data_IF_795335516947
#
_entry.id   IF_795335516947
#
_cell.length_a   1.000
_cell.length_b   1.000
_cell.length_c   1.000
_cell.angle_alpha   90.00
_cell.angle_beta   90.00
_cell.angle_gamma   90.00
#
_symmetry.space_group_name_H-M   'P 1'
#
loop_
_entity.id
_entity.type
_entity.pdbx_description
1 polymer ?
#
# COMPACT_ATOMS: atom_id res chain seq x y z
N UNK A 1 -3.38 -6.19 -5.48
CA UNK A 1 -4.07 -5.41 -4.61
C UNK A 1 -4.60 -3.83 -4.84
N UNK A 2 -3.83 -3.06 -6.04
CA UNK A 2 -4.43 -2.09 -6.87
C UNK A 2 -5.27 -2.38 -7.92
N UNK A 3 -5.55 -2.70 -8.66
CA UNK A 3 -6.38 -3.49 -9.20
C UNK A 3 -7.63 -3.96 -8.71
N UNK A 4 -7.43 -4.65 -7.58
CA UNK A 4 -9.16 -4.86 -6.70
C UNK A 4 -9.49 -3.95 -5.65
N UNK A 5 -8.93 -3.23 -5.31
CA UNK A 5 -9.27 -1.93 -4.53
C UNK A 5 -10.29 -1.30 -5.59
N UNK A 6 -9.11 -0.71 -6.85
CA UNK A 6 -9.79 0.44 -7.89
C UNK A 6 -11.33 -0.37 -8.68
N UNK A 7 -11.46 -1.99 -8.98
CA UNK A 7 -12.28 -2.34 -9.24
C UNK A 7 -13.73 -2.20 -8.37
N UNK A 8 -13.78 -2.67 -6.65
CA UNK A 8 -14.28 -2.44 -5.60
C UNK A 8 -14.86 -1.34 -5.73
N UNK A 9 -13.90 -0.09 -5.81
CA UNK A 9 -14.33 1.46 -5.47
C UNK A 9 -15.12 1.98 -7.16
N UNK A 10 -15.21 1.43 -8.06
CA UNK A 10 -15.54 1.58 -9.71
C UNK A 10 -16.98 1.53 -8.94
N UNK A 11 -17.03 -0.12 -8.97
CA UNK A 11 -18.45 -0.92 -8.92
C UNK A 11 -19.17 -0.21 -8.03
N UNK A 12 -18.86 0.08 -6.92
CA UNK A 12 -19.65 0.80 -5.65
C UNK A 12 -20.00 1.97 -5.74
N UNK A 13 -18.70 2.76 -6.57
CA UNK A 13 -19.39 4.05 -7.07
C UNK A 13 -20.49 3.88 -7.98
N UNK A 14 -19.98 3.20 -8.92
CA UNK A 14 -21.28 2.83 -10.19
C UNK A 14 -22.62 2.59 -9.74
N UNK A 15 -22.73 1.77 -8.39
CA UNK A 15 -23.86 1.59 -8.44
C UNK A 15 -24.49 2.15 -6.76
N UNK A 16 -23.62 3.26 -6.76
CA UNK A 16 -24.63 4.00 -5.51
C UNK A 16 -24.59 5.18 -6.62
N UNK A 17 -24.54 5.24 -7.51
CA UNK A 17 -25.02 6.56 -8.38
C UNK A 17 -26.00 6.43 -9.32
N UNK A 18 -26.28 4.80 -9.75
CA UNK A 18 -27.20 4.48 -10.37
C UNK A 18 -28.45 3.81 -9.57
N UNK A 19 -28.70 3.80 -8.63
CA UNK A 19 -29.11 3.25 -7.20
C UNK A 19 -29.89 1.97 -7.43
N UNK A 20 -28.38 1.55 -7.36
CA UNK A 20 -28.72 0.22 -7.18
C UNK A 20 -29.54 -1.27 -7.91
N UNK A 21 -29.51 -0.87 -9.17
CA UNK A 21 -30.20 -1.23 -10.70
C UNK A 21 -29.78 -2.63 -10.49
N UNK A 22 -30.83 -3.23 -10.66
CA UNK A 22 -31.42 -5.01 -10.51
C UNK A 22 -31.20 -5.71 -11.66
N UNK A 23 -29.98 -6.31 -12.22
CA UNK A 23 -30.18 -6.35 -13.57
C UNK A 23 -30.62 -8.44 -13.39
N UNK A 24 -31.97 -8.81 -14.22
CA UNK A 24 -32.31 -10.26 -14.21
C UNK A 24 -33.43 -10.05 -12.94
N UNK A 25 -34.12 -9.27 -12.87
CA UNK A 25 -35.29 -9.74 -11.56
C UNK A 25 -36.87 -10.03 -12.64
N UNK A 26 -36.60 -10.29 -14.09
CA UNK A 26 -38.04 -11.11 -14.56
C UNK A 26 -37.68 -12.40 -14.72
N UNK A 27 -36.66 -12.87 -14.46
CA UNK A 27 -36.56 -14.03 -14.17
C UNK A 27 -36.19 -15.25 -13.12
N UNK A 28 -36.09 -16.48 -12.66
CA UNK A 28 -35.87 -16.30 -11.70
C UNK A 28 -33.98 -16.44 -11.61
N UNK A 29 -33.35 -16.41 -12.18
CA UNK A 29 -32.22 -16.44 -12.40
C UNK A 29 -31.53 -15.34 -11.52
N UNK A 30 -30.92 -15.20 -10.47
CA UNK A 30 -29.91 -13.77 -10.64
C UNK A 30 -28.42 -14.11 -10.59
N UNK A 31 -27.72 -13.51 -11.59
CA UNK A 31 -26.68 -13.94 -11.79
C UNK A 31 -25.71 -13.21 -10.51
N UNK A 32 -25.00 -13.40 -9.66
CA UNK A 32 -24.48 -12.23 -8.70
C UNK A 32 -22.81 -11.90 -9.60
N UNK A 33 -22.33 -10.74 -9.34
CA UNK A 33 -21.22 -10.58 -10.26
C UNK A 33 -19.78 -11.59 -9.55
N UNK A 34 -20.28 -12.17 -8.40
CA UNK A 34 -18.90 -12.84 -7.96
C UNK A 34 -18.83 -13.88 -9.04
N UNK A 35 -19.56 -13.99 -9.49
CA UNK A 35 -19.77 -15.27 -10.47
C UNK A 35 -18.67 -15.33 -11.94
N UNK A 36 -19.13 -14.17 -11.84
CA UNK A 36 -17.99 -13.30 -13.43
C UNK A 36 -16.61 -13.14 -13.07
N UNK A 37 -16.52 -12.40 -11.43
CA UNK A 37 -15.21 -12.25 -10.58
C UNK A 37 -14.68 -13.88 -10.65
N UNK A 38 -15.23 -14.77 -10.41
CA UNK A 38 -14.60 -16.19 -10.35
C UNK A 38 -13.94 -16.62 -11.82
N UNK A 39 -14.89 -16.13 -12.78
CA UNK A 39 -14.18 -16.60 -14.18
C UNK A 39 -13.21 -15.98 -14.50
N UNK A 40 -13.18 -14.02 -14.12
CA UNK A 40 -11.87 -13.95 -14.68
C UNK A 40 -10.52 -14.33 -14.06
N UNK A 41 -10.88 -14.78 -12.75
CA UNK A 41 -9.66 -14.95 -12.05
C UNK A 41 -9.11 -16.71 -12.33
N UNK A 42 -10.17 -17.76 -12.76
CA UNK A 42 -9.73 -18.79 -13.72
C UNK A 42 -9.48 -18.44 -14.61
N UNK A 43 -9.24 -17.29 -15.61
CA UNK A 43 -9.53 -16.60 -16.73
C UNK A 43 -7.53 -16.07 -16.68
N UNK A 44 -7.45 -15.90 -15.35
CA UNK A 44 -6.14 -15.04 -14.99
C UNK A 44 -5.23 -16.18 -15.19
N UNK A 45 -5.81 -17.82 -14.06
CA UNK A 45 -4.73 -18.77 -14.16
C UNK A 45 -4.46 -19.79 -15.34
N UNK A 46 -5.53 -19.57 -15.91
CA UNK A 46 -5.36 -20.33 -17.54
C UNK A 46 -4.53 -19.40 -18.48
N UNK A 47 -4.33 -18.06 -18.70
CA UNK A 47 -3.47 -17.19 -19.32
C UNK A 47 -2.43 -17.19 -18.17
N UNK A 48 -1.80 -17.26 -17.06
CA UNK A 48 -0.56 -17.52 -16.87
C UNK A 48 -0.04 -18.91 -16.78
N UNK A 49 -0.97 -20.11 -17.36
CA UNK A 49 -0.66 -21.28 -17.60
C UNK A 49 0.02 -21.57 -19.18
N UNK A 50 -0.98 -20.71 -19.67
CA UNK A 50 -0.90 -21.14 -21.15
C UNK A 50 0.37 -20.18 -22.13
N UNK A 51 0.01 -18.77 -21.55
CA UNK A 51 1.08 -17.84 -22.07
C UNK A 51 2.60 -17.48 -21.59
N UNK A 52 3.67 -17.41 -21.94
CA UNK A 52 4.97 -17.14 -21.48
C UNK A 52 4.64 -15.39 -22.21
N UNK A 53 4.76 -14.31 -21.16
CA UNK A 53 5.61 -13.13 -21.63
C UNK A 53 5.17 -11.70 -20.67
N UNK A 54 5.45 -10.54 -20.71
CA UNK A 54 5.03 -9.60 -20.19
C UNK A 54 3.83 -8.88 -20.64
N UNK A 55 3.59 -9.24 -21.72
CA UNK A 55 1.87 -9.31 -22.17
C UNK A 55 0.39 -9.73 -21.56
N UNK A 56 1.33 -11.11 -21.37
CA UNK A 56 -0.02 -12.37 -20.70
C UNK A 56 0.12 -11.96 -19.75
N UNK A 57 1.20 -11.50 -18.83
CA UNK A 57 1.58 -11.06 -17.64
C UNK A 57 0.08 -9.73 -17.15
N UNK A 58 0.39 -9.14 -17.90
CA UNK A 58 -0.59 -7.35 -17.36
C UNK A 58 -2.21 -8.09 -17.45
N UNK A 59 -2.19 -8.68 -18.65
CA UNK A 59 -3.75 -9.41 -18.74
C UNK A 59 -3.98 -10.45 -17.61
N UNK A 60 -3.01 -11.18 -17.41
CA UNK A 60 -3.18 -11.90 -16.30
C UNK A 60 -3.13 -11.12 -14.70
N UNK A 61 -2.49 -10.21 -14.13
CA UNK A 61 -2.92 -9.25 -13.45
C UNK A 61 -3.86 -8.33 -13.73
N UNK A 62 -4.87 -8.32 -14.28
CA UNK A 62 -5.74 -7.01 -14.71
C UNK A 62 -6.67 -8.21 -14.26
N UNK A 63 -7.19 -9.38 -15.22
CA UNK A 63 -7.81 -10.45 -15.15
C UNK A 63 -8.37 -10.66 -13.63
N UNK A 64 -6.95 -10.89 -13.03
CA UNK A 64 -7.27 -11.50 -12.03
C UNK A 64 -7.38 -10.66 -10.53
N UNK A 65 -6.76 -9.53 -10.86
CA UNK A 65 -7.28 -8.61 -10.04
C UNK A 65 -8.87 -7.73 -10.00
N UNK A 66 -9.39 -7.73 -11.28
CA UNK A 66 -10.75 -7.20 -11.57
C UNK A 66 -11.60 -8.60 -10.72
N UNK A 67 -11.66 -9.82 -11.65
CA UNK A 67 -11.92 -11.05 -11.07
C UNK A 67 -11.79 -10.93 -9.09
N UNK A 68 -11.33 -11.03 -8.61
CA UNK A 68 -11.22 -10.69 -7.47
C UNK A 68 -11.85 -9.37 -6.28
N UNK A 69 -11.68 -8.28 -7.22
CA UNK A 69 -12.26 -7.34 -6.93
C UNK A 69 -13.86 -7.51 -7.11
N UNK A 70 -14.22 -7.80 -8.22
CA UNK A 70 -15.62 -8.34 -8.39
C UNK A 70 -16.07 -9.08 -7.21
N UNK A 71 -15.02 -10.43 -6.75
CA UNK A 71 -15.44 -11.38 -5.71
C UNK A 71 -15.72 -10.63 -4.49
N UNK A 72 -14.87 -9.84 -4.01
CA UNK A 72 -14.90 -9.18 -3.01
C UNK A 72 -15.90 -8.36 -2.79
N UNK A 73 -16.79 -7.58 -3.74
CA UNK A 73 -17.63 -6.55 -3.36
C UNK A 73 -18.93 -7.43 -3.33
N UNK A 74 -19.25 -8.61 -3.40
CA UNK A 74 -20.36 -9.12 -3.06
C UNK A 74 -20.15 -10.47 -1.72
N UNK A 75 -18.94 -10.00 -0.76
CA UNK A 75 -18.95 -10.54 0.50
C UNK A 75 -19.84 -10.19 1.30
N UNK A 76 -20.82 -9.13 1.23
CA UNK A 76 -21.44 -8.75 2.06
C UNK A 76 -22.67 -9.80 1.84
N UNK A 77 -23.16 -10.21 0.84
CA UNK A 77 -24.03 -11.07 0.42
C UNK A 77 -23.80 -12.62 1.21
N UNK A 78 -22.32 -13.00 0.84
CA UNK A 78 -22.12 -14.11 1.11
C UNK A 78 -21.95 -14.38 2.97
N UNK A 79 -21.63 -13.06 3.23
CA UNK A 79 -21.21 -14.14 4.86
C UNK A 79 -22.42 -13.87 5.85
N UNK A 80 -23.80 -13.22 5.19
CA UNK A 80 -24.86 -13.64 5.76
C UNK A 80 -26.07 -14.23 5.60
N UNK A 81 -26.73 -14.91 6.15
CA UNK A 81 -27.65 -16.31 5.27
C UNK A 81 -28.73 -15.79 4.72
N UNK A 82 -29.23 -14.38 5.00
CA UNK A 82 -29.65 -13.47 3.88
C UNK A 82 -29.49 -12.61 3.10
N UNK A 83 -28.14 -12.84 2.36
CA UNK A 83 -27.62 -12.52 1.15
C UNK A 83 -27.70 -11.13 1.31
N UNK A 84 -27.74 -10.37 2.33
CA UNK A 84 -27.97 -8.50 2.88
C UNK A 84 -26.10 -8.43 1.97
N UNK A 85 -26.60 -7.83 1.30
CA UNK A 85 -25.43 -6.71 -0.03
C UNK A 85 -24.70 -5.35 1.07
N UNK A 86 -25.76 -5.23 1.80
CA UNK A 86 -25.81 -4.16 2.72
C UNK A 86 -25.02 -4.46 4.25
N UNK A 87 -24.80 -5.72 4.33
CA UNK A 87 -24.36 -5.89 5.53
C UNK A 87 -23.15 -5.40 5.94
N UNK A 88 -23.17 -4.85 6.90
CA UNK A 88 -22.12 -3.52 7.87
C UNK A 88 -20.67 -3.91 7.74
N UNK A 89 -20.54 -5.26 8.52
CA UNK A 89 -19.11 -5.81 8.45
C UNK A 89 -18.49 -6.01 6.76
N UNK A 90 -19.37 -6.12 5.47
CA UNK A 90 -18.56 -5.96 4.36
C UNK A 90 -17.06 -5.30 4.24
N UNK A 91 -17.05 -3.82 4.57
CA UNK A 91 -16.58 -2.69 4.48
C UNK A 91 -15.26 -3.32 4.89
N UNK A 92 -15.48 -3.71 6.62
CA UNK A 92 -14.42 -3.96 7.35
C UNK A 92 -13.33 -5.30 6.46
N UNK A 93 -14.40 -6.15 6.27
CA UNK A 93 -14.04 -7.17 5.67
C UNK A 93 -13.02 -7.46 3.80
N UNK A 94 -13.37 -6.14 3.29
CA UNK A 94 -12.59 -6.04 2.13
C UNK A 94 -11.41 -5.38 2.25
N UNK A 95 -11.42 -4.62 3.64
CA UNK A 95 -10.15 -3.71 3.97
C UNK A 95 -8.80 -4.66 4.46
N UNK A 96 -10.04 -5.46 5.33
CA UNK A 96 -8.83 -6.72 5.99
C UNK A 96 -8.12 -7.24 4.92
N UNK A 97 -9.16 -7.98 3.91
CA UNK A 97 -9.00 -8.73 3.14
C UNK A 97 -7.13 -8.30 2.15
N UNK A 98 -7.75 -6.90 1.81
CA UNK A 98 -6.19 -6.22 1.04
C UNK A 98 -5.32 -6.20 2.09
N UNK A 99 -5.11 -5.27 3.27
CA UNK A 99 -4.39 -5.32 4.48
C UNK A 99 -3.71 -6.31 3.61
N UNK A 100 -4.30 -7.59 4.58
CA UNK A 100 -3.69 -8.98 5.20
C UNK A 100 -2.38 -9.18 3.89
N UNK A 101 -3.22 -9.36 2.64
CA UNK A 101 -2.31 -10.11 1.72
C UNK A 101 -1.19 -8.95 0.87
N UNK A 102 -1.38 -7.80 0.94
CA UNK A 102 -0.30 -6.49 0.77
C UNK A 102 0.86 -6.70 1.93
N UNK A 103 0.25 -7.07 3.24
CA UNK A 103 0.97 -6.87 4.57
C UNK A 103 2.06 -8.36 4.67
N UNK A 104 0.89 -9.28 4.52
CA UNK A 104 1.66 -10.64 4.23
C UNK A 104 2.98 -10.83 2.81
N UNK A 105 2.11 -10.03 1.68
CA UNK A 105 2.88 -10.56 0.89
C UNK A 105 4.18 -9.65 0.62
N UNK A 106 4.41 -8.80 1.56
CA UNK A 106 5.67 -7.86 1.92
C UNK A 106 6.66 -8.68 3.17
N UNK A 107 5.54 -9.16 3.89
CA UNK A 107 6.44 -9.89 5.14
C UNK A 107 7.27 -11.13 4.38
N UNK A 108 6.61 -11.79 3.66
CA UNK A 108 7.17 -13.24 2.89
C UNK A 108 8.57 -12.64 2.16
N UNK A 109 8.42 -11.64 1.53
CA UNK A 109 9.37 -10.53 0.50
C UNK A 109 10.41 -10.39 1.85
N UNK A 110 9.92 -10.01 3.04
CA UNK A 110 11.15 -9.25 3.72
C UNK A 110 11.89 -10.60 4.42
N UNK A 111 11.23 -11.39 4.84
CA UNK A 111 11.92 -12.67 5.03
C UNK A 111 12.59 -13.65 4.22
N UNK A 112 11.97 -13.80 3.16
CA UNK A 112 12.79 -14.61 2.33
C UNK A 112 14.44 -14.27 1.89
N UNK A 113 15.24 -15.07 2.13
CA UNK A 113 16.66 -14.83 1.67
C UNK A 113 16.51 -15.71 0.32
N UNK A 114 16.95 -15.45 -0.56
CA UNK A 114 17.15 -16.26 -1.91
C UNK A 114 18.12 -16.85 -1.80
N UNK A 115 18.74 -17.85 -2.10
CA UNK A 115 19.70 -18.81 -2.03
C UNK A 115 20.53 -18.09 -3.71
N UNK A 116 22.24 -18.62 -3.44
CA UNK A 116 22.42 -18.44 -4.76
C UNK A 116 21.78 -19.32 -5.70
N UNK A 117 21.41 -20.46 -5.90
CA UNK A 117 20.66 -21.10 -6.81
C UNK A 117 19.65 -20.77 -7.31
N UNK A 118 18.87 -19.62 -6.45
CA UNK A 118 17.54 -19.27 -6.84
C UNK A 118 18.23 -18.33 -7.47
N UNK A 119 18.91 -17.19 -7.13
CA UNK A 119 19.31 -16.17 -8.07
C UNK A 119 20.08 -16.20 -9.45
N UNK A 120 20.68 -17.72 -9.62
CA UNK A 120 20.66 -18.13 -10.84
C UNK A 120 19.67 -18.17 -11.24
N UNK A 121 18.83 -19.03 -10.93
CA UNK A 121 17.63 -19.19 -11.66
C UNK A 121 16.40 -18.07 -12.27
N UNK A 122 16.67 -17.40 -11.37
CA UNK A 122 15.53 -15.91 -11.73
C UNK A 122 16.65 -14.83 -12.77
N UNK A 123 17.66 -15.01 -12.97
CA UNK A 123 18.41 -14.07 -13.63
C UNK A 123 18.59 -14.94 -15.06
N UNK A 124 18.65 -16.20 -14.86
CA UNK A 124 18.38 -16.91 -16.33
C UNK A 124 17.05 -16.94 -17.19
N UNK A 125 15.84 -16.60 -16.26
CA UNK A 125 14.42 -16.98 -16.60
C UNK A 125 14.11 -15.49 -16.58
N UNK A 126 14.66 -14.34 -16.50
CA UNK A 126 14.57 -13.58 -16.66
C UNK A 126 15.52 -12.68 -18.04
N UNK A 127 16.79 -12.78 -18.42
CA UNK A 127 17.38 -13.21 -19.50
C UNK A 127 16.87 -13.88 -20.67
N UNK A 128 16.22 -14.56 -20.44
CA UNK A 128 15.64 -15.22 -21.26
C UNK A 128 14.26 -14.57 -21.82
N UNK A 129 13.45 -14.48 -21.41
CA UNK A 129 12.32 -13.40 -21.54
C UNK A 129 12.67 -11.94 -21.84
N UNK A 130 14.02 -11.48 -21.33
CA UNK A 130 14.49 -10.41 -22.14
C UNK A 130 15.11 -10.08 -23.52
N UNK A 131 15.87 -11.37 -23.62
CA UNK A 131 15.92 -11.59 -25.20
C UNK A 131 14.76 -11.61 -25.44
N UNK A 132 13.59 -12.65 -25.40
CA UNK A 132 12.35 -12.65 -26.66
C UNK A 132 11.38 -10.86 -26.62
N UNK A 133 11.41 -10.12 -25.15
CA UNK A 133 10.91 -9.44 -24.88
C UNK A 133 11.13 -7.41 -24.74
N UNK A 134 12.45 -7.43 -24.84
CA UNK A 134 13.54 -6.23 -23.89
C UNK A 134 13.35 -6.57 -22.75
N UNK A 135 13.71 -6.04 -22.02
CA UNK A 135 14.31 -5.04 -20.57
C UNK A 135 14.08 -3.92 -20.59
N UNK A 136 13.29 -3.53 -19.33
CA UNK A 136 13.66 -2.05 -19.02
C UNK A 136 15.19 -1.92 -18.92
N UNK A 137 15.60 -0.23 -18.60
CA UNK A 137 17.06 -0.18 -17.89
C UNK A 137 17.43 -0.19 -16.02
N UNK A 138 15.67 -0.24 -15.85
CA UNK A 138 15.91 -0.26 -14.52
C UNK A 138 16.28 -1.81 -13.82
N UNK A 139 15.21 -2.72 -14.75
CA UNK A 139 15.36 -4.21 -14.41
C UNK A 139 16.85 -4.83 -15.02
N UNK A 140 17.16 -4.41 -16.02
CA UNK A 140 18.38 -4.70 -16.10
C UNK A 140 19.61 -4.58 -15.15
N UNK A 141 19.73 -2.98 -14.94
CA UNK A 141 20.46 -2.78 -13.69
C UNK A 141 20.38 -2.86 -12.33
N UNK A 142 19.46 -3.85 -12.14
CA UNK A 142 18.62 -5.08 -10.74
C UNK A 142 19.10 -5.98 -10.86
N UNK A 143 19.04 -6.42 -12.10
CA UNK A 143 19.45 -7.99 -12.01
C UNK A 143 21.01 -8.30 -12.54
N UNK A 144 21.72 -6.71 -13.16
CA UNK A 144 23.25 -6.69 -13.36
C UNK A 144 23.65 -7.01 -11.87
N UNK A 145 23.23 -5.96 -10.59
CA UNK A 145 23.73 -6.14 -9.43
C UNK A 145 23.13 -7.17 -8.67
N UNK A 146 22.34 -7.68 -8.85
CA UNK A 146 21.88 -9.41 -8.28
C UNK A 146 23.15 -10.08 -8.76
N UNK A 147 23.27 -10.41 -9.94
CA UNK A 147 24.49 -11.26 -10.44
C UNK A 147 25.52 -10.93 -9.88
N UNK A 148 26.23 -9.60 -9.95
CA UNK A 148 27.55 -9.46 -8.48
C UNK A 148 26.51 -10.02 -7.28
N UNK A 149 25.67 -9.73 -6.42
CA UNK A 149 25.66 -10.76 -5.63
C UNK A 149 25.79 -12.14 -5.55
N UNK A 150 25.58 -12.77 -6.82
CA UNK A 150 25.22 -13.70 -6.55
C UNK A 150 27.25 -14.42 -6.75
N UNK A 151 28.16 -13.29 -7.37
CA UNK A 151 29.47 -13.84 -8.15
C UNK A 151 29.98 -13.99 -6.67
N UNK A 152 29.69 -12.81 -5.81
CA UNK A 152 30.65 -12.60 -4.47
C UNK A 152 30.20 -14.00 -3.34
N UNK A 153 28.87 -14.25 -3.48
CA UNK A 153 28.06 -15.23 -2.96
C UNK A 153 28.68 -16.95 -3.11
N UNK A 154 29.79 -16.77 -4.03
CA UNK A 154 30.19 -18.26 -4.11
C UNK A 154 29.63 -19.53 -5.19
N UNK A 155 28.88 -18.30 -6.27
CA UNK A 155 28.70 -18.89 -7.45
C UNK A 155 29.45 -19.25 -8.30
N UNK A 156 29.68 -20.44 -9.23
CA UNK A 156 30.49 -20.95 -10.32
C UNK A 156 30.76 -19.36 -11.35
N UNK A 157 31.94 -19.14 -11.31
CA UNK A 157 32.10 -17.77 -12.46
C UNK A 157 31.81 -17.97 -14.02
N UNK A 158 31.73 -19.19 -14.24
CA UNK A 158 31.90 -19.53 -15.46
C UNK A 158 30.24 -19.29 -16.16
N UNK A 159 29.53 -19.72 -14.83
CA UNK A 159 27.40 -19.45 -15.16
C UNK A 159 27.48 -18.19 -15.17
N UNK A 160 27.71 -17.23 -14.00
CA UNK A 160 28.24 -15.89 -13.99
C UNK A 160 28.17 -14.94 -15.27
N UNK A 161 29.36 -15.43 -16.06
CA UNK A 161 29.57 -14.74 -16.90
C UNK A 161 28.85 -14.85 -17.99
N UNK A 162 28.31 -16.75 -18.14
CA UNK A 162 27.51 -16.60 -19.20
C UNK A 162 25.87 -15.67 -19.08
N UNK A 163 25.61 -16.18 -17.77
CA UNK A 163 24.49 -15.37 -17.82
C UNK A 163 24.61 -13.80 -17.47
N UNK A 164 25.55 -12.94 -17.50
CA UNK A 164 26.22 -11.50 -17.68
C UNK A 164 26.37 -11.36 -18.89
N UNK A 165 26.79 -11.83 -20.09
CA UNK A 165 26.26 -12.37 -21.53
C UNK A 165 25.33 -12.22 -21.80
N UNK A 166 24.11 -13.04 -21.44
CA UNK A 166 22.81 -12.82 -22.17
C UNK A 166 22.00 -11.98 -21.21
N UNK A 167 22.60 -11.14 -20.73
CA UNK A 167 21.56 -9.75 -19.79
C UNK A 167 22.12 -8.73 -20.67
N UNK A 168 23.55 -9.20 -21.36
CA UNK A 168 24.12 -7.91 -22.22
C UNK A 168 23.86 -7.70 -23.61
N UNK A 169 23.42 -8.92 -24.09
CA UNK A 169 22.52 -9.18 -25.31
C UNK A 169 20.80 -9.01 -25.28
N UNK A 170 20.61 -8.31 -24.32
CA UNK A 170 18.64 -7.89 -24.22
C UNK A 170 18.32 -6.73 -24.43
N UNK A 171 17.69 -7.05 -25.11
CA UNK A 171 16.98 -5.22 -25.82
C UNK A 171 16.28 -4.32 -24.85
N UNK A 172 16.74 -3.10 -24.59
CA UNK A 172 16.62 -1.81 -24.04
C UNK A 172 15.31 -1.17 -24.23
N UNK A 173 14.41 -1.44 -23.40
CA UNK A 173 12.76 -1.28 -23.51
C UNK A 173 12.75 0.02 -23.07
N UNK A 174 13.04 1.31 -22.61
CA UNK A 174 12.14 2.21 -21.73
C UNK A 174 10.88 2.91 -22.08
N UNK A 175 9.51 3.00 -21.85
CA UNK A 175 7.97 3.31 -22.07
C UNK A 175 8.76 4.64 -21.85
N UNK A 176 7.47 5.64 -22.08
CA UNK A 176 7.30 6.85 -21.93
C UNK A 176 6.67 7.12 -20.49
N UNK A 177 5.95 5.75 -19.75
CA UNK A 177 5.61 5.85 -18.68
C UNK A 177 6.85 5.43 -17.69
N UNK A 178 8.02 4.72 -17.97
CA UNK A 178 8.98 4.33 -16.69
C UNK A 178 10.14 5.72 -16.45
N UNK A 179 10.19 6.44 -17.49
CA UNK A 179 11.00 7.54 -17.22
C UNK A 179 10.32 8.50 -16.69
N UNK A 180 8.79 8.64 -16.99
CA UNK A 180 7.68 9.72 -16.04
C UNK A 180 8.04 9.21 -14.90
N UNK A 181 7.76 7.69 -14.29
CA UNK A 181 7.86 7.32 -13.46
C UNK A 181 8.78 7.79 -12.38
N UNK A 182 9.76 7.53 -13.03
CA UNK A 182 11.42 7.60 -12.22
C UNK A 182 11.63 9.14 -12.15
N UNK A 183 11.22 10.03 -13.46
CA UNK A 183 10.99 11.49 -13.36
C UNK A 183 10.06 11.90 -11.79
N UNK A 184 8.83 11.42 -11.88
CA UNK A 184 8.26 12.04 -10.47
C UNK A 184 8.81 11.35 -9.09
N UNK A 185 8.96 10.20 -9.23
CA UNK A 185 9.86 9.71 -8.14
C UNK A 185 11.22 10.33 -7.95
N UNK A 186 12.39 10.78 -8.73
CA UNK A 186 13.29 11.87 -8.27
C UNK A 186 13.01 13.02 -7.69
N UNK A 187 11.69 13.42 -8.31
CA UNK A 187 11.25 15.32 -7.94
C UNK A 187 10.14 14.88 -6.52
N UNK A 188 9.59 13.76 -6.36
CA UNK A 188 8.55 13.95 -5.04
C UNK A 188 9.74 13.95 -4.14
N UNK A 189 10.69 13.74 -3.22
CA UNK A 189 11.32 13.99 -2.69
C UNK A 189 11.60 15.31 -1.89
N UNK A 190 11.60 15.86 -3.35
CA UNK A 190 12.03 17.63 -3.00
C UNK A 190 11.01 17.90 -2.45
N UNK A 191 9.80 17.95 -3.32
CA UNK A 191 8.50 18.72 -2.79
C UNK A 191 7.51 18.65 -1.53
N UNK A 192 7.72 17.16 -1.15
CA UNK A 192 7.48 16.31 0.14
C UNK A 192 8.03 16.23 1.37
N UNK A 193 9.59 16.31 1.37
CA UNK A 193 10.38 16.33 2.43
C UNK A 193 10.60 17.73 2.67
N UNK A 194 9.69 18.59 3.08
CA UNK A 194 10.05 19.55 3.50
C UNK A 194 9.52 19.45 4.87
N UNK A 195 10.75 20.04 5.53
CA UNK A 195 10.59 20.41 7.26
C UNK A 195 8.96 20.79 7.44
N UNK A 196 8.52 21.72 7.19
CA UNK A 196 7.52 22.53 7.57
C UNK A 196 6.09 21.71 7.21
N UNK A 197 6.22 21.17 6.07
CA UNK A 197 5.40 20.15 5.86
C UNK A 197 5.07 18.68 6.71
N UNK A 198 6.16 17.82 7.34
CA UNK A 198 6.12 17.00 8.03
C UNK A 198 5.84 17.80 9.35
N UNK A 199 6.31 18.94 10.20
CA UNK A 199 5.95 19.30 11.46
C UNK A 199 4.17 19.43 11.00
N UNK A 200 3.69 20.12 10.29
CA UNK A 200 1.89 20.73 9.65
C UNK A 200 1.27 19.26 9.94
N UNK A 201 1.61 18.54 9.11
CA UNK A 201 1.09 17.11 8.96
C UNK A 201 1.07 16.08 10.45
N UNK A 202 2.34 16.06 10.72
CA UNK A 202 2.22 16.09 12.48
C UNK A 202 1.35 16.55 13.08
N UNK A 203 1.74 17.64 13.13
CA UNK A 203 0.60 18.38 14.38
C UNK A 203 -1.05 18.04 13.52
N UNK A 204 -1.00 18.22 12.72
CA UNK A 204 -2.78 17.88 11.97
C UNK A 204 -3.27 16.28 12.99
N UNK A 205 -2.09 15.30 12.62
CA UNK A 205 -2.73 14.10 12.90
C UNK A 205 -2.64 14.16 14.20
N UNK A 206 -1.88 15.13 15.20
CA UNK A 206 -1.78 15.12 16.51
C UNK A 206 -3.13 15.37 16.94
N UNK A 207 -3.65 16.62 16.20
CA UNK A 207 -4.85 17.66 16.75
C UNK A 207 -5.75 16.94 16.35
N UNK A 208 -6.43 16.04 15.25
CA UNK A 208 -7.46 15.09 14.75
C UNK A 208 -7.30 13.94 15.98
N UNK A 209 -6.17 13.25 16.15
CA UNK A 209 -6.08 12.22 16.72
C UNK A 209 -6.88 12.65 18.34
N UNK A 210 -6.62 13.68 19.14
CA UNK A 210 -6.85 14.45 20.10
C UNK A 210 -8.35 14.84 20.32
N UNK A 211 -9.48 15.09 19.01
CA UNK A 211 -10.17 15.27 18.54
C UNK A 211 -11.09 13.95 18.76
N UNK A 212 -10.71 12.95 18.29
CA UNK A 212 -11.08 11.78 18.07
C UNK A 212 -11.30 11.15 19.31
N UNK A 213 -10.07 11.23 20.09
CA UNK A 213 -10.41 10.96 21.63
C UNK A 213 -10.96 11.55 22.46
N UNK A 214 -11.16 12.64 22.60
CA UNK A 214 -12.55 13.72 23.07
C UNK A 214 -13.88 13.34 22.68
N UNK A 215 -13.88 13.02 21.42
CA UNK A 215 -15.66 12.94 21.10
C UNK A 215 -15.47 11.79 21.34
N UNK A 216 -15.03 10.56 21.36
CA UNK A 216 -15.53 9.40 22.16
C UNK A 216 -15.16 9.06 23.54
N UNK A 217 -14.84 10.14 24.21
CA UNK A 217 -14.62 10.18 25.57
C UNK A 217 -15.69 10.92 26.19
N UNK A 218 -16.21 11.96 25.72
CA UNK A 218 -17.31 12.77 26.57
C UNK A 218 -18.88 12.93 25.65
N UNK A 219 -18.76 11.89 24.47
CA UNK A 219 -19.88 11.76 23.42
C UNK A 219 -19.66 13.13 23.08
N UNK A 220 -19.27 14.35 22.79
CA UNK A 220 -19.41 16.08 21.85
C UNK A 220 -19.96 15.44 20.38
N UNK A 221 -20.49 14.79 20.02
CA UNK A 221 -21.50 14.17 19.22
C UNK A 221 -20.57 14.85 17.77
N UNK A 222 -19.36 15.16 17.31
CA UNK A 222 -19.11 15.18 16.26
C UNK A 222 -17.32 14.84 16.05
N UNK A 223 -17.43 14.17 15.49
CA UNK A 223 -16.15 13.18 14.95
C UNK A 223 -15.37 13.91 13.64
N UNK A 224 -14.21 14.22 13.01
CA UNK A 224 -13.48 14.66 12.11
C UNK A 224 -14.19 13.96 11.15
N UNK A 225 -14.38 12.57 11.17
CA UNK A 225 -14.46 11.68 10.68
C UNK A 225 -15.76 12.00 9.72
N UNK A 226 -17.02 12.22 10.54
CA UNK A 226 -17.89 12.54 10.90
C UNK A 226 -18.84 13.39 9.79
N UNK A 227 -17.23 14.94 10.35
CA UNK A 227 -17.66 15.71 9.71
C UNK A 227 -17.24 15.97 8.41
N UNK A 228 -15.89 15.11 7.63
CA UNK A 228 -16.07 14.83 6.59
C UNK A 228 -16.70 13.90 5.41
N UNK A 229 -17.48 12.94 6.90
CA UNK A 229 -18.63 12.25 5.76
C UNK A 229 -19.65 13.11 5.66
N UNK A 230 -20.12 13.94 6.55
CA UNK A 230 -21.13 14.88 6.63
C UNK A 230 -21.09 15.99 5.39
N UNK A 231 -19.92 16.16 5.08
CA UNK A 231 -19.06 17.05 4.40
C UNK A 231 -19.71 16.87 2.74
N UNK A 232 -18.86 15.38 2.59
CA UNK A 232 -19.26 14.32 1.48
C UNK A 232 -20.76 13.59 1.14
N UNK A 233 -22.00 14.10 2.07
CA UNK A 233 -22.97 13.74 2.05
C UNK A 233 -23.35 11.94 2.56
N UNK A 234 -22.74 11.38 3.32
CA UNK A 234 -23.00 10.21 3.67
C UNK A 234 -24.20 10.11 4.59
N UNK A 235 -24.32 8.55 5.11
CA UNK A 235 -25.54 8.28 5.98
C UNK A 235 -24.72 7.17 7.05
N UNK A 236 -25.12 7.78 8.50
CA UNK A 236 -24.10 7.38 8.84
C UNK A 236 -24.94 5.77 9.44
N UNK A 237 -24.09 4.64 9.47
CA UNK A 237 -24.58 2.92 9.33
C UNK A 237 -24.71 2.65 10.73
N UNK A 238 -23.69 2.40 11.58
CA UNK A 238 -23.78 1.95 12.71
C UNK A 238 -22.26 2.64 13.78
N UNK A 239 -22.82 2.99 14.72
CA UNK A 239 -21.59 3.48 15.92
C UNK A 239 -20.61 2.19 16.52
N UNK A 240 -19.30 2.16 16.20
CA UNK A 240 -18.83 1.30 16.22
C UNK A 240 -18.45 1.84 17.79
N UNK A 241 -18.20 1.05 18.63
CA UNK A 241 -17.29 1.12 20.51
C UNK A 241 -15.89 2.16 20.50
N UNK A 242 -17.16 3.30 21.17
CA UNK A 242 -16.18 4.59 21.30
C UNK A 242 -14.87 4.32 21.78
N UNK A 243 -14.77 3.22 22.93
CA UNK A 243 -13.35 3.10 23.63
C UNK A 243 -12.38 2.98 22.56
N UNK A 244 -12.90 2.22 21.45
CA UNK A 244 -11.32 1.74 20.51
C UNK A 244 -10.56 3.10 19.66
N UNK A 245 -11.49 4.10 19.46
CA UNK A 245 -11.12 5.89 19.34
C UNK A 245 -10.35 6.44 20.36
N UNK A 246 -11.12 6.10 21.77
CA UNK A 246 -10.48 6.42 22.49
C UNK A 246 -9.30 6.59 22.75
N UNK A 247 -8.99 5.14 23.08
CA UNK A 247 -7.47 4.39 22.87
C UNK A 247 -6.68 4.79 22.10
N UNK A 248 -7.06 4.63 20.76
CA UNK A 248 -5.69 4.69 19.80
C UNK A 248 -5.75 6.31 19.38
N UNK A 249 -6.64 7.28 19.42
CA UNK A 249 -6.94 8.96 19.64
C UNK A 249 -5.43 9.52 20.76
N UNK A 250 -6.07 8.95 21.59
CA UNK A 250 -5.22 9.16 23.08
C UNK A 250 -3.56 8.87 22.96
N UNK A 251 -3.45 7.48 22.39
CA UNK A 251 -2.05 7.09 22.51
C UNK A 251 -1.48 7.88 21.13
N UNK A 252 -2.10 8.00 20.29
CA UNK A 252 -1.90 8.74 18.63
C UNK A 252 -1.72 9.93 19.16
N UNK A 253 -2.10 10.89 19.90
CA UNK A 253 -2.44 12.29 20.18
C UNK A 253 -0.87 12.74 21.20
N UNK A 254 -0.30 11.59 21.89
CA UNK A 254 0.59 10.89 23.09
C UNK A 254 1.79 10.98 22.40
N UNK A 255 2.10 10.15 21.53
CA UNK A 255 2.86 9.67 20.49
C UNK A 255 3.41 10.77 19.66
N UNK A 256 2.77 11.59 19.00
CA UNK A 256 2.70 12.35 17.85
C UNK A 256 3.26 13.61 18.37
N UNK A 257 2.77 14.19 19.92
CA UNK A 257 2.88 15.20 20.10
C UNK A 257 4.49 14.94 20.92
N UNK A 258 4.78 13.97 21.31
CA UNK A 258 6.49 13.46 22.01
C UNK A 258 7.25 13.62 21.05
N UNK A 259 6.94 12.84 19.79
CA UNK A 259 7.94 13.28 18.70
C UNK A 259 7.40 14.26 17.95
N UNK A 260 7.12 15.36 17.92
CA UNK A 260 6.81 16.42 17.41
C UNK A 260 8.03 17.51 18.61
N UNK A 261 7.44 17.58 19.69
CA UNK A 261 8.70 17.82 20.58
C UNK A 261 10.34 17.45 20.77
N UNK A 262 10.28 16.47 19.94
CA UNK A 262 11.87 15.62 19.51
C UNK A 262 12.18 16.33 18.64
N UNK A 263 11.14 16.71 17.85
CA UNK A 263 11.50 17.20 16.22
C UNK A 263 11.82 18.38 16.05
N UNK A 264 12.75 18.56 16.82
CA UNK A 264 13.69 19.98 17.41
C UNK A 264 14.62 20.37 16.32
N UNK A 265 14.78 21.61 15.49
CA UNK A 265 15.79 22.20 15.27
C UNK A 265 17.63 21.77 15.79
N UNK A 266 17.34 21.90 16.96
CA UNK A 266 18.40 21.85 18.46
C UNK A 266 18.67 20.79 18.70
N UNK A 267 17.64 19.53 18.25
CA UNK A 267 17.57 17.92 18.07
C UNK A 267 18.88 17.28 17.40
N UNK A 268 19.98 16.44 18.44
CA UNK A 268 20.78 16.28 17.26
C UNK A 268 20.15 15.13 16.06
N UNK A 269 21.14 14.39 15.74
CA UNK A 269 20.46 14.08 13.98
C UNK A 269 19.91 12.90 14.18
N UNK A 270 20.23 12.13 14.70
CA UNK A 270 20.17 10.61 15.89
C UNK A 270 18.94 10.54 15.95
N UNK A 271 18.44 11.65 17.32
CA UNK A 271 17.01 11.80 17.83
C UNK A 271 15.63 12.17 17.22
N UNK A 272 16.29 12.88 16.07
CA UNK A 272 15.38 13.34 14.80
C UNK A 272 14.53 11.88 14.14
N UNK A 273 15.89 11.15 13.63
CA UNK A 273 15.07 10.18 13.16
C UNK A 273 14.30 9.30 13.94
N UNK A 274 14.75 9.25 15.38
CA UNK A 274 13.79 7.90 16.11
C UNK A 274 12.24 8.97 16.59
N UNK A 275 12.42 10.52 16.52
CA UNK A 275 11.20 10.97 16.20
C UNK A 275 10.55 10.71 15.30
N UNK A 276 11.15 11.02 14.11
CA UNK A 276 10.03 10.21 12.93
C UNK A 276 9.59 9.27 12.67
N UNK A 277 10.58 8.51 13.40
CA UNK A 277 10.38 7.02 13.12
C UNK A 277 9.53 6.40 13.96
N UNK A 278 8.85 7.21 15.68
CA UNK A 278 7.90 6.91 16.22
C UNK A 278 6.71 7.63 15.62
N UNK A 279 6.81 9.02 14.75
CA UNK A 279 5.56 9.48 14.34
C UNK A 279 4.76 9.18 13.08
N UNK A 280 5.95 8.34 12.33
CA UNK A 280 5.90 7.25 11.29
C UNK A 280 5.03 6.06 11.92
N UNK A 281 5.46 5.20 12.49
CA UNK A 281 5.11 4.15 13.34
C UNK A 281 3.24 4.33 14.14
N UNK A 282 3.30 5.70 14.57
CA UNK A 282 1.85 5.76 14.81
C UNK A 282 0.98 6.42 13.94
N UNK A 283 1.52 6.99 12.97
CA UNK A 283 0.59 7.41 11.30
C UNK A 283 0.22 5.88 11.12
N UNK A 284 1.50 5.12 10.72
CA UNK A 284 1.13 3.52 10.37
C UNK A 284 0.12 2.76 10.51
N UNK A 285 0.20 2.80 12.69
CA UNK A 285 -0.51 1.83 13.39
C UNK A 285 -2.13 2.95 13.39
N UNK A 286 -2.15 4.39 13.42
CA UNK A 286 -3.73 5.05 13.30
C UNK A 286 -4.63 4.53 12.37
N UNK A 287 -3.72 4.91 10.59
CA UNK A 287 -4.22 4.51 9.45
C UNK A 287 -4.48 2.87 9.26
N UNK A 288 -3.62 2.13 10.11
CA UNK A 288 -4.35 0.62 9.98
C UNK A 288 -5.51 0.27 10.63
N UNK A 289 -5.58 0.67 12.07
CA UNK A 289 -6.35 0.58 13.20
C UNK A 289 -7.81 1.49 13.20
N UNK A 290 -7.33 2.14 12.59
CA UNK A 290 -8.55 3.13 12.37
C UNK A 290 -9.37 2.95 11.26
N UNK A 291 -8.66 2.56 9.91
CA UNK A 291 -9.23 2.19 8.95
C UNK A 291 -10.15 1.08 8.90
N UNK A 292 -9.76 0.07 9.61
CA UNK A 292 -10.64 -0.76 10.39
C UNK A 292 -12.06 -0.23 10.99
N UNK A 293 -12.14 0.84 11.53
CA UNK A 293 -13.36 1.24 12.46
C UNK A 293 -13.84 2.37 11.71
N UNK A 294 -13.35 2.72 10.85
CA UNK A 294 -13.80 3.75 9.85
C UNK A 294 -14.38 3.12 8.63
N UNK A 295 -14.13 2.17 8.29
CA UNK A 295 -14.92 1.07 6.91
C UNK A 295 -15.84 0.61 7.61
N UNK A 296 -16.08 0.63 8.78
CA UNK A 296 -17.21 -0.31 9.85
C UNK A 296 -18.50 1.01 9.68
N UNK A 297 -17.72 2.25 10.17
CA UNK A 297 -18.65 2.67 10.39
C UNK A 297 -18.87 3.66 9.18
N UNK A 298 -18.17 4.28 8.49
CA UNK A 298 -18.66 4.89 7.53
C UNK A 298 -18.27 4.36 6.16
N UNK A 299 -17.82 3.00 5.72
CA UNK A 299 -18.40 2.16 4.24
C UNK A 299 -16.64 2.55 3.97
N UNK A 300 -17.11 3.10 2.17
CA UNK A 300 -16.14 3.40 1.15
C UNK A 300 -15.86 4.88 1.43
N UNK A 301 -16.01 5.73 2.35
CA UNK A 301 -15.68 7.07 3.06
C UNK A 301 -14.44 6.59 3.32
N UNK A 302 -14.23 5.98 4.19
CA UNK A 302 -13.11 5.41 4.59
C UNK A 302 -12.01 5.61 4.04
N UNK A 303 -12.14 5.54 2.61
CA UNK A 303 -10.54 5.89 1.51
C UNK A 303 -10.58 6.82 1.86
N UNK A 304 -11.12 8.33 1.99
CA UNK A 304 -10.50 9.25 2.16
C UNK A 304 -9.55 9.47 3.40
N UNK A 305 -9.83 9.11 4.45
CA UNK A 305 -8.99 9.21 5.86
C UNK A 305 -7.58 7.57 5.62
N UNK A 306 -8.13 7.06 4.88
CA UNK A 306 -7.05 5.96 4.42
C UNK A 306 -5.78 6.93 3.62
N UNK A 307 -6.32 7.56 2.62
CA UNK A 307 -5.64 8.31 1.98
C UNK A 307 -4.85 9.59 2.73
N UNK A 308 -5.67 10.14 3.29
CA UNK A 308 -4.86 11.01 4.17
C UNK A 308 -3.80 10.56 4.90
N UNK A 309 -3.94 9.22 5.78
CA UNK A 309 -3.30 8.79 6.72
C UNK A 309 -1.77 8.39 5.85
N UNK A 310 -2.09 7.59 4.79
CA UNK A 310 -0.69 7.59 3.14
C UNK A 310 -0.02 8.32 3.12
N UNK A 311 -0.97 9.86 2.86
CA UNK A 311 -0.10 11.04 2.57
C UNK A 311 1.32 11.49 3.81
N UNK A 312 0.30 11.32 5.04
CA UNK A 312 1.10 11.70 6.47
C UNK A 312 1.74 11.12 6.29
N UNK A 313 2.18 9.47 5.92
CA UNK A 313 3.32 8.38 6.01
C UNK A 313 4.32 8.66 4.96
N UNK A 314 3.89 9.32 3.97
CA UNK A 314 4.58 9.48 3.01
C UNK A 314 5.36 10.48 3.43
N UNK A 315 4.97 11.78 3.59
CA UNK A 315 5.24 13.07 3.96
C UNK A 315 6.67 12.77 5.31
N UNK A 316 6.54 12.21 6.22
CA UNK A 316 6.97 11.29 6.75
C UNK A 316 8.42 10.91 6.69
N UNK A 317 8.22 9.46 5.92
CA UNK A 317 9.17 9.08 5.39
C UNK A 317 10.14 9.76 4.32
N UNK A 318 9.60 10.59 3.66
CA UNK A 318 10.64 11.13 2.58
C UNK A 318 11.19 12.08 3.48
N UNK A 319 11.29 13.08 4.89
CA UNK A 319 11.99 13.95 6.04
C UNK A 319 12.51 12.78 6.11
N UNK A 320 12.66 11.64 6.75
CA UNK A 320 13.33 10.54 7.41
C UNK A 320 14.29 9.81 6.51
N UNK A 321 14.08 9.68 5.16
CA UNK A 321 14.91 9.48 4.00
C UNK A 321 16.24 10.48 3.82
N UNK A 322 15.46 11.72 4.23
CA UNK A 322 16.74 12.86 3.60
C UNK A 322 17.41 13.03 4.71
N UNK A 323 16.93 13.14 6.00
CA UNK A 323 17.98 13.36 7.22
C UNK A 323 18.80 11.83 7.34
N UNK A 324 18.40 10.96 7.12
CA UNK A 324 19.44 9.70 7.06
C UNK A 324 20.17 10.00 6.17
N UNK A 325 20.08 10.14 4.92
CA UNK A 325 20.78 10.65 3.97
C UNK A 325 22.79 11.56 3.99
N UNK A 326 21.63 12.71 4.90
CA UNK A 326 22.93 13.90 5.23
C UNK A 326 23.37 13.33 6.29
N UNK A 327 22.86 12.29 7.31
CA UNK A 327 23.87 11.52 8.11
C UNK A 327 24.80 10.69 7.59
N UNK A 328 24.75 9.73 6.19
CA UNK A 328 25.67 9.56 5.63
C UNK A 328 26.69 9.80 4.99
N UNK A 329 26.46 11.08 4.72
CA UNK A 329 27.29 11.62 3.79
C UNK A 329 28.41 12.86 4.44
N UNK A 330 28.10 13.15 6.24
CA UNK A 330 28.77 13.52 7.35
C UNK A 330 29.30 12.58 7.75
N UNK A 331 31.01 12.01 7.58
CA UNK A 331 31.73 10.98 8.32
C UNK A 331 32.21 11.34 9.93
N UNK A 332 31.61 12.68 10.32
CA UNK A 332 31.99 13.01 11.97
C UNK A 332 30.29 12.30 12.45
N UNK A 333 29.33 12.53 12.15
CA UNK A 333 28.29 11.53 12.48
C UNK A 333 28.09 10.13 12.78
N UNK A 334 29.17 9.38 11.45
CA UNK A 334 29.39 7.85 11.33
C UNK A 334 30.10 7.33 13.34
N UNK A 335 30.94 8.60 13.82
CA UNK A 335 31.41 7.61 14.73
C UNK A 335 31.21 7.86 15.81
N UNK A 336 29.65 8.73 16.04
CA UNK A 336 28.75 8.35 17.42
C UNK A 336 28.20 6.99 17.34
N UNK A 337 27.94 6.05 15.84
CA UNK A 337 27.34 5.27 16.12
C UNK A 337 27.46 3.79 16.15
N UNK A 338 29.07 3.87 15.58
CA UNK A 338 30.04 2.63 15.72
C UNK A 338 30.44 2.62 17.02
N UNK A 339 30.09 3.05 18.35
CA UNK A 339 30.92 3.34 19.61
C UNK A 339 29.47 2.90 20.79
N UNK A 340 28.13 2.88 20.32
CA UNK A 340 27.21 2.65 21.16
C UNK A 340 26.60 1.44 21.17
#
# INVERSE_FOLDING_TARGET
MAIVTATIVVVRTYLALTGYPQIGQHSNLHIAHALFGGALMILALVLGFLFVGPRSRWVEVIAGGVGAGLFLDEVGKFVTKTNDYFYHPAGEIMYLTVLVVVIGGNLVQAVHQPTVREGLVEVGIAAAEGRAFGLTSAKLNELTKYLEWIDENGADSVETAALRNALARCAVHDTRWTVLGRRLRSRLPNLVASRRLTVLAGWLMAITALQVALSSADGLGVRPSELLFTAVGGVQAAAVSDRTYAVLGTVTFVCSVVALVRFRESSPPYVRVQALRLLQATAVAFTIVGGVVDFAEFGLFALVSIAIGVLTILVIGAQTATIVALMREDPDVAMVVGNK
#
